data_IF_787722291825
#
_entry.id   IF_787722291825
#
_cell.length_a   1.000
_cell.length_b   1.000
_cell.length_c   1.000
_cell.angle_alpha   90.00
_cell.angle_beta   90.00
_cell.angle_gamma   90.00
#
_symmetry.space_group_name_H-M   'P 1'
#
loop_
_entity.id
_entity.type
_entity.pdbx_description
1 polymer ?
#
# COMPACT_ATOMS: atom_id res chain seq x y z
N UNK A 1 15.44 -9.87 14.09
CA UNK A 1 14.41 -9.36 15.03
C UNK A 1 13.78 -10.16 13.90
N UNK A 2 12.11 -10.98 13.93
CA UNK A 2 11.74 -11.47 13.28
C UNK A 2 10.60 -10.45 12.93
N UNK A 3 10.14 -10.11 11.52
CA UNK A 3 9.52 -9.09 11.18
C UNK A 3 8.20 -9.90 11.32
N UNK A 4 6.85 -9.35 10.78
CA UNK A 4 5.38 -9.05 10.89
C UNK A 4 4.54 -8.60 9.65
N UNK A 5 3.97 -9.67 8.89
CA UNK A 5 3.32 -9.24 7.66
C UNK A 5 1.92 -9.36 8.71
N UNK A 6 0.88 -8.08 7.84
CA UNK A 6 -0.39 -8.61 8.01
C UNK A 6 -1.43 -8.73 6.45
N UNK A 7 -1.63 -9.32 6.05
CA UNK A 7 -2.61 -9.84 5.20
C UNK A 7 -4.29 -9.21 5.48
N UNK A 8 -4.25 -8.06 4.75
CA UNK A 8 -5.75 -7.78 4.79
C UNK A 8 -6.33 -7.29 3.51
N UNK A 9 -7.68 -8.13 3.26
CA UNK A 9 -8.28 -8.56 2.32
C UNK A 9 -9.77 -8.36 2.79
N UNK A 10 -10.44 -7.27 2.11
CA UNK A 10 -11.60 -6.64 2.44
C UNK A 10 -12.22 -6.06 1.21
N UNK A 11 -13.43 -7.17 1.06
CA UNK A 11 -14.82 -6.49 0.17
C UNK A 11 -16.00 -6.77 0.61
N UNK A 12 -17.65 -5.43 0.24
CA UNK A 12 -18.10 -6.42 0.63
C UNK A 12 -19.02 -6.89 -0.42
N UNK A 13 -19.89 -7.58 0.42
CA UNK A 13 -20.65 -8.73 0.01
C UNK A 13 -21.69 -7.80 -1.17
N UNK A 14 -21.99 -8.43 -2.31
CA UNK A 14 -23.13 -7.87 -2.84
C UNK A 14 -23.05 -6.83 -4.01
N UNK A 15 -24.42 -6.55 -4.19
CA UNK A 15 -24.43 -5.39 -5.29
C UNK A 15 -23.03 -4.28 -4.45
N UNK A 16 -22.42 -3.60 -4.97
CA UNK A 16 -21.36 -2.33 -5.27
C UNK A 16 -20.39 -2.71 -5.03
N UNK A 17 -19.57 -4.19 -4.94
CA UNK A 17 -18.72 -5.15 -4.50
C UNK A 17 -17.70 -4.16 -6.50
N UNK A 18 -16.57 -3.84 -6.10
CA UNK A 18 -15.40 -3.40 -7.09
C UNK A 18 -14.60 -4.09 -7.24
N UNK A 19 -13.73 -4.69 -6.43
CA UNK A 19 -13.04 -6.12 -6.42
C UNK A 19 -12.81 -7.09 -5.59
N UNK A 20 -12.68 -8.38 -5.98
CA UNK A 20 -12.54 -9.25 -5.59
C UNK A 20 -11.55 -9.70 -4.29
N UNK A 21 -11.47 -8.81 -3.08
CA UNK A 21 -10.12 -8.95 -2.81
C UNK A 21 -9.36 -10.15 -2.36
N UNK A 22 -10.27 -10.80 -1.70
CA UNK A 22 -9.79 -12.09 -1.45
C UNK A 22 -9.03 -13.05 -2.14
N UNK A 23 -9.29 -12.64 -3.46
CA UNK A 23 -8.89 -13.74 -4.68
C UNK A 23 -7.29 -13.53 -4.70
N UNK A 24 -6.74 -12.22 -3.49
CA UNK A 24 -4.90 -12.32 -3.67
C UNK A 24 -3.98 -13.22 -2.57
N UNK A 25 -4.72 -13.81 -1.61
CA UNK A 25 -4.72 -14.19 -0.33
C UNK A 25 -3.86 -15.45 -0.86
N UNK A 26 -4.72 -16.56 -1.60
CA UNK A 26 -3.49 -17.45 -1.76
C UNK A 26 -2.18 -17.39 -2.62
N UNK A 27 -2.37 -15.93 -3.51
CA UNK A 27 -0.95 -15.85 -3.91
C UNK A 27 0.03 -15.66 -3.36
N UNK A 28 -1.00 -14.60 -2.00
CA UNK A 28 0.65 -13.53 -1.12
C UNK A 28 0.87 -14.85 0.03
N UNK A 29 -0.21 -15.80 0.27
CA UNK A 29 0.52 -17.24 1.06
C UNK A 29 1.16 -18.18 0.71
N UNK A 30 1.83 -18.44 -0.68
CA UNK A 30 2.60 -19.03 -1.31
C UNK A 30 3.83 -18.20 -1.48
N UNK A 31 4.16 -17.09 -1.17
CA UNK A 31 5.19 -16.20 -0.91
C UNK A 31 5.76 -16.90 0.84
N UNK A 32 7.46 -17.30 0.59
CA UNK A 32 7.38 -17.15 1.85
C UNK A 32 7.43 -16.00 2.85
N UNK A 33 6.97 -16.45 4.22
CA UNK A 33 7.24 -15.06 4.90
C UNK A 33 8.00 -13.81 5.31
N UNK A 34 9.42 -14.86 5.18
CA UNK A 34 10.80 -14.08 5.42
C UNK A 34 10.72 -13.28 3.69
N UNK A 35 10.00 -13.47 2.95
CA UNK A 35 10.25 -12.96 1.51
C UNK A 35 9.14 -11.58 1.93
N UNK A 36 8.05 -11.68 1.80
CA UNK A 36 7.41 -10.94 2.50
C UNK A 36 7.25 -9.70 3.08
N UNK A 37 8.21 -10.13 4.84
CA UNK A 37 8.46 -9.17 5.25
C UNK A 37 10.18 -8.23 5.02
N UNK A 38 10.56 -9.00 4.06
CA UNK A 38 12.09 -8.57 3.95
C UNK A 38 12.78 -8.68 5.17
N UNK A 39 13.05 -10.44 6.09
CA UNK A 39 13.26 -10.39 7.07
C UNK A 39 14.19 -12.00 6.96
N UNK A 40 14.81 -12.80 7.46
CA UNK A 40 15.19 -13.66 7.50
C UNK A 40 13.89 -14.53 8.48
N UNK A 41 13.36 -14.10 9.14
CA UNK A 41 11.94 -15.02 9.83
C UNK A 41 10.76 -14.01 9.72
N UNK A 42 9.62 -14.16 9.86
CA UNK A 42 8.20 -13.59 9.79
C UNK A 42 7.37 -13.95 10.29
N UNK A 43 6.50 -13.92 11.36
CA UNK A 43 5.18 -14.13 11.38
C UNK A 43 3.95 -13.33 10.57
N UNK A 44 2.98 -14.12 10.26
CA UNK A 44 2.11 -14.04 9.09
C UNK A 44 0.39 -13.83 9.92
N UNK A 45 -0.44 -12.49 9.48
CA UNK A 45 -0.99 -13.03 10.09
C UNK A 45 -2.36 -12.52 8.97
N UNK A 46 -3.42 -12.95 8.94
CA UNK A 46 -4.09 -13.28 7.34
C UNK A 46 -5.74 -12.68 7.62
N UNK A 47 -5.89 -12.17 6.91
CA UNK A 47 -7.99 -11.36 7.74
C UNK A 47 -8.29 -11.15 6.20
N UNK A 48 -9.25 -12.49 5.66
CA UNK A 48 -9.96 -12.56 4.52
C UNK A 48 -11.43 -11.62 5.21
N UNK A 49 -11.78 -11.18 4.36
CA UNK A 49 -13.57 -10.42 4.31
C UNK A 49 -13.63 -10.50 6.06
N UNK A 50 -12.92 -9.55 6.77
CA UNK A 50 -13.90 -9.67 8.25
C UNK A 50 -14.87 -8.41 8.06
N UNK A 51 -16.02 -9.19 8.89
CA UNK A 51 -16.89 -8.97 9.06
C UNK A 51 -16.88 -7.71 10.03
N UNK A 52 -16.52 -7.42 11.15
CA UNK A 52 -16.19 -6.46 12.12
C UNK A 52 -15.19 -5.49 11.76
N UNK A 53 -15.18 -4.25 12.21
CA UNK A 53 -14.14 -3.02 12.50
C UNK A 53 -13.21 -3.46 13.78
N UNK A 54 -13.75 -3.96 14.44
CA UNK A 54 -12.83 -4.31 15.61
C UNK A 54 -11.74 -5.45 15.72
N UNK A 55 -12.78 -6.22 14.95
CA UNK A 55 -11.46 -7.76 14.80
C UNK A 55 -9.86 -6.78 13.62
N UNK A 56 -10.41 -5.95 12.42
CA UNK A 56 -9.37 -5.90 11.75
C UNK A 56 -8.39 -4.75 13.29
N UNK A 57 -9.49 -3.77 13.71
CA UNK A 57 -8.31 -3.02 14.66
C UNK A 57 -7.45 -4.07 15.95
N UNK A 58 -7.80 -4.91 16.39
CA UNK A 58 -7.14 -6.18 17.28
C UNK A 58 -6.08 -6.35 16.88
N UNK A 59 -6.37 -7.18 15.21
CA UNK A 59 -5.16 -7.54 14.78
C UNK A 59 -4.03 -6.55 14.30
N UNK A 60 -4.45 -5.35 14.13
CA UNK A 60 -3.63 -4.16 13.74
C UNK A 60 -3.15 -3.72 14.55
N UNK A 61 -3.42 -3.85 16.01
CA UNK A 61 -2.71 -3.30 17.61
C UNK A 61 -1.84 -4.49 17.50
N UNK A 62 -2.20 -5.43 17.42
CA UNK A 62 -1.00 -6.67 17.86
C UNK A 62 0.21 -6.68 17.33
N UNK A 63 -0.37 -6.48 15.56
CA UNK A 63 0.77 -6.25 14.53
C UNK A 63 1.98 -5.32 14.91
N UNK A 64 0.87 -4.04 15.19
CA UNK A 64 1.82 -2.85 15.47
C UNK A 64 2.35 -2.96 16.60
N UNK A 65 2.06 -3.42 17.89
CA UNK A 65 2.99 -3.76 19.24
C UNK A 65 3.74 -5.07 18.89
N UNK A 66 4.16 -5.82 18.05
CA UNK A 66 5.05 -6.56 17.61
C UNK A 66 6.08 -5.73 17.55
N UNK A 67 7.63 -6.67 17.86
CA UNK A 67 8.67 -6.15 17.89
C UNK A 67 9.18 -6.30 16.47
N UNK A 68 10.32 -5.45 15.69
CA UNK A 68 10.91 -5.79 14.50
C UNK A 68 10.24 -4.99 13.39
N UNK A 69 10.06 -5.34 12.17
CA UNK A 69 9.74 -4.78 10.77
C UNK A 69 8.08 -5.51 10.98
N UNK A 70 6.86 -4.05 10.66
CA UNK A 70 6.03 -4.69 9.97
C UNK A 70 5.47 -4.43 8.65
N UNK A 71 5.20 -4.85 8.13
CA UNK A 71 4.62 -5.12 6.42
C UNK A 71 3.06 -4.92 6.22
N UNK A 72 2.64 -4.54 5.76
CA UNK A 72 0.77 -4.52 6.05
C UNK A 72 0.46 -4.47 4.47
N UNK A 73 -0.22 -5.23 3.99
CA UNK A 73 -0.79 -5.83 2.68
C UNK A 73 -2.12 -5.04 2.81
N UNK A 74 -2.29 -4.45 2.07
CA UNK A 74 -4.19 -4.07 2.24
C UNK A 74 -4.81 -3.97 0.88
N UNK A 75 -5.43 -4.91 0.64
CA UNK A 75 -6.20 -5.28 -0.50
C UNK A 75 -8.16 -4.54 -0.54
N UNK A 76 -8.44 -4.04 -1.28
CA UNK A 76 -10.28 -3.93 -1.21
C UNK A 76 -10.60 -2.56 -1.88
N UNK A 77 -11.62 -2.36 -1.24
CA UNK A 77 -12.79 -0.88 -1.30
C UNK A 77 -12.67 0.40 -0.41
N UNK A 78 -12.34 1.04 -0.99
CA UNK A 78 -12.64 2.53 -0.03
C UNK A 78 -14.38 2.92 -0.20
N UNK A 79 -14.40 3.55 0.84
CA UNK A 79 -16.13 3.71 0.72
C UNK A 79 -16.05 5.06 1.39
N UNK A 80 -16.91 6.26 1.40
CA UNK A 80 -16.68 7.66 1.72
C UNK A 80 -18.15 7.55 2.85
N UNK A 81 -17.67 7.44 3.50
CA UNK A 81 -19.05 8.28 4.81
C UNK A 81 -19.32 9.74 4.02
N UNK A 82 -20.52 9.92 4.30
CA UNK A 82 -21.21 10.64 3.58
C UNK A 82 -21.21 11.91 4.56
N UNK A 83 -21.77 11.72 5.90
CA UNK A 83 -21.39 12.67 6.79
C UNK A 83 -20.73 12.81 7.39
N UNK A 84 -19.67 11.97 7.56
CA UNK A 84 -18.26 12.43 8.11
C UNK A 84 -17.36 12.83 7.19
N UNK A 85 -17.36 12.86 6.12
CA UNK A 85 -16.63 12.76 5.13
C UNK A 85 -14.91 12.10 5.61
N UNK A 86 -15.43 10.83 5.85
CA UNK A 86 -13.86 9.81 6.36
C UNK A 86 -14.00 8.77 5.49
N UNK A 87 -13.11 8.63 4.25
CA UNK A 87 -12.66 7.10 4.43
C UNK A 87 -12.53 5.92 5.01
N UNK A 88 -12.92 4.94 4.86
CA UNK A 88 -13.61 3.62 5.42
C UNK A 88 -13.05 2.57 4.51
N UNK A 89 -12.12 1.68 4.49
CA UNK A 89 -12.09 0.38 4.26
C UNK A 89 -13.43 -0.54 4.13
N UNK A 90 -14.22 -0.93 3.43
CA UNK A 90 -15.21 -1.50 3.18
C UNK A 90 -14.78 -3.22 3.56
N UNK A 91 -15.88 -3.77 4.88
CA UNK A 91 -15.74 -4.83 4.98
C UNK A 91 -16.73 -5.61 4.70
N UNK A 92 -17.03 -7.14 5.00
CA UNK A 92 -17.89 -7.70 4.23
C UNK A 92 -19.19 -7.40 4.42
N UNK A 93 -19.63 -6.65 5.61
CA UNK A 93 -20.89 -6.53 6.10
C UNK A 93 -21.69 -4.88 5.34
N UNK A 94 -20.75 -4.15 5.28
CA UNK A 94 -20.53 -3.13 4.72
C UNK A 94 -21.71 -2.36 3.42
N UNK A 95 -22.22 -1.52 3.57
CA UNK A 95 -23.30 -1.20 2.65
C UNK A 95 -22.94 1.11 2.13
N UNK A 96 -22.98 1.08 1.39
CA UNK A 96 -23.15 2.54 0.93
C UNK A 96 -23.55 3.67 2.58
N UNK A 97 -25.24 3.00 2.88
CA UNK A 97 -25.91 3.31 4.11
C UNK A 97 -25.08 3.25 5.50
N UNK A 98 -24.56 1.98 5.20
CA UNK A 98 -23.56 1.29 7.39
C UNK A 98 -22.53 1.86 6.96
N UNK A 99 -21.70 1.97 6.51
CA UNK A 99 -20.32 2.78 5.65
C UNK A 99 -19.79 2.78 7.13
N UNK A 100 -20.41 4.12 7.78
CA UNK A 100 -19.78 4.74 9.39
C UNK A 100 -19.81 3.55 10.34
N UNK A 101 -20.48 2.73 10.31
CA UNK A 101 -20.79 1.39 11.37
C UNK A 101 -20.11 -0.20 11.21
N UNK A 102 -20.03 -0.43 10.10
CA UNK A 102 -19.50 -1.63 9.26
C UNK A 102 -18.23 -1.55 8.80
N UNK A 103 -17.59 -0.37 8.25
CA UNK A 103 -16.70 -0.07 7.51
C UNK A 103 -15.51 0.38 8.47
N UNK A 104 -14.08 -0.04 8.50
CA UNK A 104 -13.23 0.17 9.03
C UNK A 104 -12.09 1.41 8.49
N UNK A 105 -12.63 2.67 9.22
CA UNK A 105 -12.26 3.42 9.22
C UNK A 105 -10.70 4.08 8.93
N UNK A 106 -10.51 4.54 7.66
CA UNK A 106 -9.04 4.35 7.33
C UNK A 106 -7.95 5.38 8.58
N UNK A 107 -8.81 6.14 9.13
CA UNK A 107 -7.74 6.88 9.99
C UNK A 107 -7.14 6.26 11.55
N UNK A 108 -7.64 4.86 11.66
CA UNK A 108 -7.21 4.32 12.30
C UNK A 108 -6.08 3.89 12.25
N UNK A 109 -5.72 3.31 11.07
CA UNK A 109 -4.11 3.08 10.40
C UNK A 109 -2.91 4.20 10.85
N UNK A 110 -3.47 4.95 11.04
CA UNK A 110 -2.37 5.94 11.27
C UNK A 110 -2.58 6.18 12.98
N UNK A 111 -3.49 5.84 13.53
CA UNK A 111 -3.37 5.82 15.26
C UNK A 111 -2.89 4.90 15.73
N UNK A 112 -2.85 3.44 14.99
CA UNK A 112 -2.03 2.43 15.93
C UNK A 112 -1.02 2.46 15.02
N UNK A 113 -0.48 3.19 13.90
CA UNK A 113 0.86 3.20 13.17
C UNK A 113 2.01 4.07 13.77
N UNK A 114 0.90 5.30 14.82
CA UNK A 114 1.84 6.35 14.91
C UNK A 114 2.92 6.37 16.27
N UNK A 115 3.10 5.23 16.41
CA UNK A 115 4.15 5.14 17.56
C UNK A 115 4.84 4.11 17.25
N UNK A 116 5.23 3.47 16.19
CA UNK A 116 5.97 2.81 16.13
C UNK A 116 7.37 3.67 15.08
N UNK A 117 8.77 2.89 15.00
CA UNK A 117 9.87 4.16 14.96
C UNK A 117 9.87 4.25 12.89
N UNK A 118 10.12 5.43 12.88
CA UNK A 118 10.37 5.59 11.75
C UNK A 118 11.15 4.63 10.23
N UNK A 119 10.41 4.47 9.20
CA UNK A 119 11.10 3.07 8.70
C UNK A 119 10.83 1.84 8.92
N UNK A 120 10.34 1.69 10.20
CA UNK A 120 9.95 0.31 10.66
C UNK A 120 8.66 -0.35 9.82
N UNK A 121 7.50 0.56 9.41
CA UNK A 121 6.68 0.06 9.17
C UNK A 121 6.48 0.33 7.43
N UNK A 122 6.13 -0.57 6.57
CA UNK A 122 5.66 -0.49 5.27
C UNK A 122 3.95 -0.84 4.91
N UNK A 123 3.33 0.04 4.15
CA UNK A 123 2.03 -0.38 4.03
C UNK A 123 1.96 -0.17 2.14
N UNK A 124 2.18 -1.99 1.42
CA UNK A 124 1.29 -1.89 0.42
C UNK A 124 -0.50 -2.07 0.07
N UNK A 125 -0.79 -1.13 -0.82
CA UNK A 125 -1.89 -0.76 -0.84
C UNK A 125 -2.41 -1.09 -2.31
N UNK A 126 -3.97 -2.06 -2.66
CA UNK A 126 -4.45 -2.20 -4.15
C UNK A 126 -5.59 -1.72 -3.84
N UNK A 127 -6.03 -0.33 -3.69
CA UNK A 127 -7.68 -0.21 -2.98
C UNK A 127 -8.04 0.29 -4.60
N UNK A 128 -9.70 0.11 -4.26
CA UNK A 128 -10.55 0.52 -5.62
C UNK A 128 -11.31 1.34 -4.76
N UNK A 129 -11.89 2.39 -5.62
CA UNK A 129 -13.10 3.41 -5.19
C UNK A 129 -14.25 3.78 -5.89
N UNK A 130 -15.11 3.99 -5.51
CA UNK A 130 -16.16 4.58 -6.42
C UNK A 130 -15.62 6.19 -6.83
N UNK A 131 -16.87 6.86 -7.52
CA UNK A 131 -16.27 8.01 -8.03
C UNK A 131 -16.48 9.41 -6.66
N UNK A 132 -17.30 9.01 -6.39
CA UNK A 132 -17.84 10.16 -5.08
C UNK A 132 -16.09 9.84 -4.40
N UNK A 133 -15.70 8.64 -3.74
CA UNK A 133 -14.50 8.48 -2.42
C UNK A 133 -13.14 8.89 -4.04
N UNK A 134 -13.17 8.95 -4.89
CA UNK A 134 -12.23 8.93 -6.01
C UNK A 134 -11.73 10.96 -6.17
N UNK A 135 -13.26 11.31 -6.40
CA UNK A 135 -13.33 12.97 -6.28
C UNK A 135 -12.55 13.42 -4.57
N UNK A 136 -12.96 12.55 -3.96
CA UNK A 136 -12.67 13.46 -2.44
C UNK A 136 -11.23 13.03 -2.60
N UNK A 137 -10.82 12.11 -2.89
CA UNK A 137 -9.31 11.62 -2.62
C UNK A 137 -8.13 12.45 -3.33
N UNK A 138 -8.70 13.10 -4.56
CA UNK A 138 -7.98 13.64 -5.32
C UNK A 138 -7.52 14.61 -4.98
N UNK A 139 -8.26 15.73 -3.89
CA UNK A 139 -8.30 16.80 -3.44
C UNK A 139 -7.18 16.48 -1.73
N UNK A 140 -7.27 15.51 -0.97
CA UNK A 140 -6.53 15.33 -0.08
C UNK A 140 -6.04 14.08 0.29
N UNK A 141 -5.75 13.15 -0.84
CA UNK A 141 -4.99 11.96 -0.39
C UNK A 141 -5.31 10.98 0.76
N UNK A 142 -4.80 10.20 0.75
CA UNK A 142 -5.14 9.39 2.06
C UNK A 142 -3.68 8.99 2.54
N UNK A 143 -3.99 9.65 3.95
CA UNK A 143 -3.29 9.39 5.36
C UNK A 143 -2.62 8.09 5.55
N UNK A 144 -1.53 7.57 5.93
CA UNK A 144 -1.21 6.54 6.48
C UNK A 144 -0.57 6.77 7.72
N UNK A 145 0.14 7.91 8.06
CA UNK A 145 0.84 8.24 9.38
C UNK A 145 2.07 8.67 8.99
N UNK A 146 2.64 9.54 9.68
CA UNK A 146 4.46 10.01 9.43
C UNK A 146 5.59 8.81 9.60
N UNK A 147 6.68 8.80 9.12
CA UNK A 147 7.45 7.50 9.44
C UNK A 147 6.87 6.15 8.16
N UNK A 148 5.66 5.96 8.29
CA UNK A 148 5.34 4.49 7.16
C UNK A 148 5.63 5.00 5.66
N UNK A 149 6.31 4.28 5.41
CA UNK A 149 6.45 4.03 3.75
C UNK A 149 5.55 3.17 3.20
N UNK A 150 4.80 3.37 2.59
CA UNK A 150 3.88 3.83 1.27
C UNK A 150 3.70 3.05 0.03
N UNK A 151 3.25 1.98 -0.26
CA UNK A 151 3.48 1.53 -1.77
C UNK A 151 2.22 1.05 -2.23
N UNK A 152 2.08 1.44 -4.11
CA UNK A 152 0.90 0.73 -4.14
C UNK A 152 0.20 1.27 -4.92
N UNK A 153 -1.02 1.44 -5.27
CA UNK A 153 -2.18 2.30 -5.99
C UNK A 153 -3.92 2.62 -5.29
N UNK A 154 -4.09 3.29 -5.83
CA UNK A 154 -5.92 3.50 -5.55
C UNK A 154 -6.49 3.18 -7.21
N UNK A 155 -7.53 2.33 -7.63
CA UNK A 155 -7.44 2.37 -8.75
C UNK A 155 -8.97 2.91 -8.89
N UNK A 156 -9.01 4.44 -10.08
CA UNK A 156 -10.40 5.10 -10.40
C UNK A 156 -11.15 4.30 -10.24
N UNK A 157 -12.72 4.56 -10.25
CA UNK A 157 -13.70 3.85 -10.78
C UNK A 157 -13.81 3.35 -12.36
N UNK A 158 -14.27 2.16 -12.50
CA UNK A 158 -14.00 1.24 -13.64
C UNK A 158 -15.66 1.73 -14.41
N UNK A 159 -16.05 1.55 -15.15
CA UNK A 159 -17.42 1.82 -15.79
C UNK A 159 -18.13 0.41 -15.83
N UNK A 160 -19.45 0.29 -15.48
CA UNK A 160 -20.33 -0.04 -15.02
C UNK A 160 -20.29 -1.65 -14.96
N UNK A 161 -20.44 -2.47 -13.97
CA UNK A 161 -20.54 -4.08 -13.25
C UNK A 161 -19.97 -4.80 -13.36
N UNK A 162 -18.42 -4.27 -13.83
CA UNK A 162 -17.26 -5.82 -13.36
C UNK A 162 -16.66 -5.84 -11.88
N UNK A 163 -16.98 -6.67 -11.13
CA UNK A 163 -15.40 -7.10 -10.32
C UNK A 163 -14.35 -6.89 -10.66
N UNK A 164 -13.75 -6.15 -10.14
CA UNK A 164 -11.88 -6.06 -10.94
C UNK A 164 -11.38 -7.03 -10.12
N UNK A 165 -10.03 -7.19 -10.66
CA UNK A 165 -9.08 -8.57 -10.01
C UNK A 165 -7.78 -7.03 -9.48
N UNK A 166 -7.40 -7.72 -8.45
CA UNK A 166 -5.91 -6.95 -7.26
C UNK A 166 -4.80 -7.07 -8.42
N UNK A 167 -5.14 -6.09 -9.52
CA UNK A 167 -3.85 -7.02 -10.24
C UNK A 167 -2.61 -6.19 -10.10
N UNK A 168 -2.70 -5.05 -9.20
CA UNK A 168 -1.25 -4.42 -8.45
C UNK A 168 -0.73 -5.55 -7.53
N UNK A 169 -1.72 -5.91 -6.89
CA UNK A 169 -0.96 -6.95 -5.66
C UNK A 169 -0.57 -8.30 -6.33
N UNK A 170 -1.28 -8.44 -7.00
CA UNK A 170 -0.98 -10.11 -8.14
C UNK A 170 0.19 -9.97 -8.27
N UNK A 171 0.52 -8.41 -9.19
CA UNK A 171 2.16 -8.57 -10.14
C UNK A 171 3.18 -8.22 -8.56
N UNK A 172 2.64 -7.89 -7.33
CA UNK A 172 4.39 -7.96 -6.37
C UNK A 172 4.36 -8.89 -6.49
N UNK A 173 3.78 -9.78 -6.08
CA UNK A 173 4.01 -11.39 -5.69
C UNK A 173 4.98 -11.98 -7.03
N UNK A 174 4.63 -11.93 -8.10
CA UNK A 174 5.67 -11.80 -9.29
C UNK A 174 7.00 -11.17 -9.63
N UNK A 175 6.95 -10.28 -8.71
CA UNK A 175 8.19 -9.53 -8.64
C UNK A 175 9.10 -10.12 -7.73
N UNK A 176 8.51 -10.25 -6.34
CA UNK A 176 8.79 -10.92 -5.21
C UNK A 176 9.38 -12.07 -5.66
N UNK A 177 8.84 -13.13 -6.24
CA UNK A 177 9.33 -14.67 -7.02
C UNK A 177 10.60 -14.15 -7.84
N UNK A 178 10.10 -13.62 -8.98
CA UNK A 178 11.32 -12.99 -9.72
C UNK A 178 13.09 -12.50 -8.97
N UNK A 179 12.94 -11.92 -8.05
CA UNK A 179 14.32 -11.17 -6.92
C UNK A 179 14.41 -12.65 -6.37
N UNK A 180 13.80 -13.63 -5.49
CA UNK A 180 14.37 -14.60 -5.47
C UNK A 180 14.74 -15.99 -6.14
N UNK A 181 14.46 -16.02 -7.20
CA UNK A 181 14.69 -16.52 -8.66
C UNK A 181 16.07 -16.23 -8.99
N UNK A 182 16.40 -14.88 -8.54
CA UNK A 182 17.36 -14.49 -9.30
C UNK A 182 18.71 -14.37 -8.12
N UNK A 183 18.02 -14.42 -6.31
CA UNK A 183 19.53 -14.37 -5.54
C UNK A 183 19.33 -15.61 -5.45
N UNK A 184 18.47 -16.38 -5.86
CA UNK A 184 19.26 -18.22 -5.94
C UNK A 184 20.29 -18.52 -6.75
N UNK A 185 19.96 -18.24 -8.12
CA UNK A 185 20.94 -18.17 -9.03
C UNK A 185 22.14 -17.53 -8.27
N UNK A 186 22.49 -16.54 -8.00
CA UNK A 186 23.76 -15.84 -7.50
C UNK A 186 24.46 -16.60 -5.98
N UNK A 187 23.67 -17.36 -5.66
CA UNK A 187 24.29 -18.09 -4.80
C UNK A 187 25.22 -19.37 -5.25
N UNK A 188 24.15 -19.75 -6.13
CA UNK A 188 24.75 -21.15 -7.06
C UNK A 188 26.04 -20.81 -7.98
N UNK A 189 25.97 -19.47 -8.45
CA UNK A 189 27.34 -18.93 -8.98
C UNK A 189 28.60 -18.99 -8.46
N UNK A 190 28.23 -18.63 -6.39
CA UNK A 190 29.65 -18.00 -6.24
C UNK A 190 30.86 -19.67 -5.79
N UNK A 191 30.60 -20.58 -6.29
CA UNK A 191 31.31 -21.97 -6.27
C UNK A 191 32.19 -21.63 -7.66
N UNK A 192 32.56 -21.00 -8.63
CA UNK A 192 33.23 -21.24 -9.11
C UNK A 192 34.29 -19.87 -9.65
N UNK A 193 35.33 -20.18 -9.08
CA UNK A 193 36.25 -19.19 -9.17
C UNK A 193 37.02 -18.20 -10.14
N UNK A 194 37.45 -17.77 -10.20
CA UNK A 194 37.57 -15.79 -10.86
C UNK A 194 38.07 -16.13 -12.16
N UNK A 195 37.36 -15.16 -13.46
CA UNK A 195 37.52 -14.91 -14.61
C UNK A 195 37.34 -13.54 -14.82
N UNK A 196 38.74 -12.76 -15.16
CA UNK A 196 38.23 -10.89 -15.12
C UNK A 196 37.82 -10.78 -16.63
N UNK A 197 36.74 -10.25 -16.58
CA UNK A 197 35.89 -9.72 -17.63
C UNK A 197 35.50 -8.68 -17.58
N UNK A 198 36.22 -7.21 -18.11
CA UNK A 198 35.64 -5.66 -18.18
C UNK A 198 34.00 -5.75 -19.66
N UNK A 199 33.45 -5.56 -18.20
CA UNK A 199 31.91 -5.65 -19.93
C UNK A 199 31.04 -4.37 -19.22
N UNK A 200 31.45 -2.91 -19.39
CA UNK A 200 31.11 -1.58 -19.32
C UNK A 200 28.81 -2.48 -19.52
N UNK A 201 28.24 -1.79 -19.56
CA UNK A 201 26.93 -2.11 -19.84
C UNK A 201 25.81 -1.39 -18.61
N UNK A 202 25.52 0.12 -18.70
CA UNK A 202 24.33 0.74 -17.78
C UNK A 202 23.07 -0.45 -17.90
N UNK A 203 22.41 -0.54 -16.70
CA UNK A 203 21.00 -1.47 -16.95
C UNK A 203 19.95 0.01 -16.32
N UNK A 204 19.15 -0.22 -16.91
CA UNK A 204 18.11 1.09 -16.15
C UNK A 204 17.52 1.28 -14.83
N UNK A 205 17.77 1.89 -13.85
CA UNK A 205 17.54 2.24 -12.74
C UNK A 205 16.53 1.98 -12.15
N UNK A 206 16.20 1.00 -11.06
CA UNK A 206 15.03 0.72 -10.44
C UNK A 206 14.64 1.99 -10.01
N UNK A 207 13.40 2.64 -10.36
CA UNK A 207 12.99 4.25 -9.71
C UNK A 207 12.21 3.82 -8.63
N UNK A 208 13.21 3.84 -7.35
CA UNK A 208 12.31 4.32 -6.11
C UNK A 208 12.03 5.37 -5.95
N UNK A 209 10.92 5.25 -5.86
CA UNK A 209 10.36 6.70 -5.34
C UNK A 209 9.58 6.46 -3.78
N UNK A 210 10.38 8.04 -2.93
CA UNK A 210 10.52 7.79 -2.09
C UNK A 210 9.09 9.09 -1.73
N UNK A 211 8.15 8.71 -1.38
CA UNK A 211 6.82 9.68 -1.30
C UNK A 211 7.20 10.35 0.20
N UNK A 212 7.89 11.84 -0.70
CA UNK A 212 7.71 12.91 0.52
C UNK A 212 5.89 13.41 0.38
N UNK A 213 5.43 13.58 1.10
CA UNK A 213 4.20 14.40 1.75
C UNK A 213 3.39 14.50 0.80
N UNK A 214 3.27 14.14 -0.66
CA UNK A 214 1.80 14.16 -1.15
C UNK A 214 1.60 12.67 -2.25
N UNK A 215 0.64 12.15 -2.03
CA UNK A 215 0.43 10.91 -2.92
C UNK A 215 -0.61 11.65 -4.26
N UNK A 216 0.30 11.52 -5.03
CA UNK A 216 -0.58 11.36 -6.58
C UNK A 216 -0.66 10.12 -7.23
N UNK A 217 -2.27 10.02 -7.66
CA UNK A 217 -2.75 9.07 -7.77
C UNK A 217 -2.09 9.02 -9.57
N UNK A 218 -0.86 8.47 -10.22
CA UNK A 218 -1.03 8.06 -11.52
C UNK A 218 -1.91 7.54 -12.35
N UNK A 219 -2.93 8.03 -13.05
CA UNK A 219 -3.88 7.47 -13.98
C UNK A 219 -2.90 7.78 -15.04
N UNK A 220 -2.77 7.10 -15.86
CA UNK A 220 -2.45 6.95 -17.41
C UNK A 220 -2.69 8.00 -18.07
N UNK A 221 -2.01 9.77 -17.77
CA UNK A 221 -2.66 10.51 -18.86
C UNK A 221 -1.60 10.97 -19.09
N UNK A 222 -0.94 11.16 -20.08
CA UNK A 222 0.25 12.13 -20.62
C UNK A 222 -0.87 13.28 -21.23
N UNK A 223 -0.35 14.31 -20.14
CA UNK A 223 -0.88 15.55 -20.53
C UNK A 223 0.51 16.20 -21.96
N UNK A 224 -0.57 16.62 -22.44
CA UNK A 224 0.22 17.17 -23.84
C UNK A 224 -0.02 18.92 -23.48
N UNK A 225 1.42 19.38 -23.13
CA UNK A 225 1.59 20.68 -22.94
C UNK A 225 2.39 20.65 -21.88
N UNK A 226 3.30 22.22 -22.42
CA UNK A 226 4.47 22.41 -21.12
C UNK A 226 3.79 23.07 -19.49
N UNK A 227 4.87 22.55 -18.97
CA UNK A 227 4.53 22.39 -17.24
C UNK A 227 4.58 24.34 -16.97
N UNK A 228 3.77 24.84 -16.27
CA UNK A 228 4.04 25.83 -15.51
C UNK A 228 5.13 26.45 -14.67
N UNK A 229 5.85 26.99 -14.51
CA UNK A 229 6.88 27.12 -13.24
C UNK A 229 6.22 27.02 -12.12
N UNK A 230 7.21 26.44 -10.99
CA UNK A 230 6.79 26.96 -9.44
C UNK A 230 6.95 28.19 -9.12
N UNK A 231 6.22 28.53 -8.33
CA UNK A 231 5.73 29.98 -7.76
C UNK A 231 7.09 29.79 -7.09
N UNK A 232 7.95 30.62 -6.91
CA UNK A 232 9.18 31.15 -6.05
C UNK A 232 8.77 31.28 -4.39
N UNK A 233 9.06 30.83 -3.87
CA UNK A 233 8.52 31.01 -2.26
C UNK A 233 8.97 32.22 -1.93
N UNK A 234 8.71 33.33 -0.96
CA UNK A 234 9.03 34.63 -0.45
C UNK A 234 10.41 34.45 0.42
N UNK A 235 11.65 35.46 -0.82
CA UNK A 235 12.89 35.46 -0.16
C UNK A 235 12.84 36.40 1.12
N UNK A 236 13.13 35.87 2.24
CA UNK A 236 14.11 36.24 3.86
C UNK A 236 15.11 37.59 3.22
N UNK A 237 14.24 38.51 3.57
CA UNK A 237 15.54 40.05 3.80
C UNK A 237 15.96 39.47 5.02
N UNK A 238 17.21 39.82 5.40
CA UNK A 238 17.88 40.28 6.49
C UNK A 238 17.58 41.54 7.15
N UNK A 239 17.06 41.81 8.33
CA UNK A 239 17.20 43.03 8.93
C UNK A 239 18.24 43.81 9.14
N UNK A 240 18.75 44.56 8.66
CA UNK A 240 20.06 44.95 9.14
C UNK A 240 19.56 46.20 10.76
N UNK A 241 20.56 45.60 11.18
CA UNK A 241 20.63 46.65 12.35
C UNK A 241 21.50 48.20 12.60
N UNK A 242 20.75 49.16 13.00
CA UNK A 242 21.53 50.36 12.88
C UNK A 242 20.68 50.33 14.36
#
# INVERSE_FOLDING_TARGET
MPGTVLLLAASPVGKGCLVDAASVLPVLAAVPPAVLAGTDTANVVELADPLEPQAVLTRLRAAAAAPGPLTVFVTGQLQLDRKQRLPHLALARTTPSTVRYTGFPWHWFREELRLRSAGTTTLLLDLHVDAATWAWLRGRGLECGPGVAVYGRVAPPVGRRKVAAPTYMKAVDDRVAERRAAGAGAVASAGAGPDRGRGRGGGPGAVGWRCGRRWWPRCGFRPRGPFPPCPRGPRHQPSGSS
#
